data_IF_077838831370
#
_entry.id   IF_077838831370
#
_cell.length_a   1.000
_cell.length_b   1.000
_cell.length_c   1.000
_cell.angle_alpha   90.00
_cell.angle_beta   90.00
_cell.angle_gamma   90.00
#
_symmetry.space_group_name_H-M   'P 1'
#
loop_
_entity.id
_entity.type
_entity.pdbx_description
1 polymer ?
#
# COMPACT_ATOMS: atom_id res chain seq x y z
N UNK A 1 1.62 31.06 -5.50
CA UNK A 1 2.09 29.75 -5.55
C UNK A 1 1.24 28.69 -6.34
N UNK A 2 1.92 28.27 -7.15
CA UNK A 2 1.62 27.60 -8.41
C UNK A 2 1.59 26.01 -7.67
N UNK A 3 0.58 25.08 -7.67
CA UNK A 3 0.75 23.41 -6.59
C UNK A 3 0.77 23.22 -8.39
N UNK A 4 1.19 21.92 -7.87
CA UNK A 4 2.11 20.93 -9.57
C UNK A 4 0.50 20.42 -9.85
N UNK A 5 0.41 20.50 -11.11
CA UNK A 5 -0.68 19.26 -11.85
C UNK A 5 -0.51 17.38 -11.48
N UNK A 6 -1.04 16.92 -12.16
CA UNK A 6 -0.96 15.72 -12.01
C UNK A 6 0.48 15.04 -12.01
N UNK A 7 0.61 15.13 -13.37
CA UNK A 7 1.97 14.71 -13.49
C UNK A 7 3.12 15.15 -12.57
N UNK A 8 3.27 16.11 -12.31
CA UNK A 8 4.23 17.01 -11.46
C UNK A 8 3.96 16.41 -10.27
N UNK A 9 2.45 16.22 -9.52
CA UNK A 9 2.66 15.72 -8.48
C UNK A 9 2.98 13.89 -8.23
N UNK A 10 2.41 13.23 -9.67
CA UNK A 10 3.58 11.95 -9.67
C UNK A 10 5.36 12.02 -9.79
N UNK A 11 5.57 12.79 -10.21
CA UNK A 11 7.03 12.77 -10.16
C UNK A 11 7.74 13.81 -8.73
N UNK A 12 6.99 14.23 -8.12
CA UNK A 12 7.38 14.32 -6.75
C UNK A 12 7.54 13.47 -5.99
N UNK A 13 6.19 12.65 -6.00
CA UNK A 13 5.83 11.34 -5.19
C UNK A 13 6.72 10.15 -5.54
N UNK A 14 6.99 10.12 -7.03
CA UNK A 14 7.89 9.04 -7.10
C UNK A 14 9.31 9.39 -6.63
N UNK A 15 9.84 10.57 -6.58
CA UNK A 15 11.32 10.78 -5.90
C UNK A 15 11.38 10.80 -3.97
N UNK A 16 9.73 11.04 -3.78
CA UNK A 16 9.79 10.44 -2.27
C UNK A 16 9.99 9.02 -2.32
N UNK A 17 9.15 7.63 -3.11
CA UNK A 17 9.26 6.72 -3.04
C UNK A 17 11.18 6.28 -3.58
N UNK A 18 12.19 7.24 -3.73
CA UNK A 18 13.13 6.98 -4.36
C UNK A 18 13.19 6.08 -5.85
N UNK A 19 12.13 6.12 -6.26
CA UNK A 19 11.93 5.35 -7.77
C UNK A 19 13.32 6.19 -8.93
N UNK A 20 13.71 5.30 -9.38
CA UNK A 20 14.86 5.63 -10.65
C UNK A 20 14.07 4.93 -11.47
N UNK A 21 12.94 4.22 -11.91
CA UNK A 21 12.36 4.55 -13.42
C UNK A 21 11.28 5.15 -14.30
N UNK A 22 11.00 4.98 -15.48
CA UNK A 22 10.23 5.99 -16.42
C UNK A 22 8.87 5.82 -16.05
N UNK A 23 7.72 6.63 -16.35
CA UNK A 23 6.44 6.22 -16.45
C UNK A 23 5.66 5.09 -17.62
N UNK A 24 5.28 4.06 -17.03
CA UNK A 24 4.96 3.15 -17.67
C UNK A 24 3.90 2.51 -18.23
N UNK A 25 3.26 2.20 -18.81
CA UNK A 25 1.56 2.27 -19.35
C UNK A 25 1.35 1.16 -18.49
N UNK A 26 0.22 0.59 -17.58
CA UNK A 26 0.32 -0.17 -16.55
C UNK A 26 -1.48 -1.01 -16.93
N UNK A 27 -1.86 -0.42 -18.10
CA UNK A 27 -2.95 -1.33 -18.94
C UNK A 27 -4.63 -0.11 -18.21
N UNK A 28 -5.60 -0.72 -18.53
CA UNK A 28 -6.65 0.08 -18.14
C UNK A 28 -7.81 -0.73 -17.33
N UNK A 29 -8.13 0.19 -16.07
CA UNK A 29 -9.19 -0.61 -15.27
C UNK A 29 -10.61 0.04 -15.62
N UNK A 30 -11.65 -0.53 -15.53
CA UNK A 30 -12.89 -0.23 -15.16
C UNK A 30 -13.82 0.12 -13.85
N UNK A 31 -13.64 1.49 -13.99
CA UNK A 31 -13.85 2.16 -12.34
C UNK A 31 -15.17 2.55 -12.18
N UNK A 32 -15.88 3.15 -13.40
CA UNK A 32 -17.01 3.97 -13.58
C UNK A 32 -17.92 3.26 -14.57
N UNK A 33 -19.05 2.39 -13.47
CA UNK A 33 -20.30 2.61 -14.46
C UNK A 33 -21.39 3.43 -15.00
N UNK A 34 -21.02 3.67 -16.30
CA UNK A 34 -21.71 4.20 -16.97
C UNK A 34 -21.15 5.24 -18.00
N UNK A 35 -19.63 4.76 -18.11
CA UNK A 35 -18.96 5.19 -19.19
C UNK A 35 -18.72 4.06 -20.35
N UNK A 36 -19.02 3.91 -21.19
CA UNK A 36 -18.25 2.87 -22.50
C UNK A 36 -16.71 2.74 -22.70
N UNK A 37 -16.18 1.88 -22.53
CA UNK A 37 -14.95 1.97 -22.66
C UNK A 37 -13.76 1.36 -21.69
N UNK A 38 -12.91 1.11 -21.58
CA UNK A 38 -11.36 0.32 -20.64
C UNK A 38 -10.80 1.91 -20.04
N UNK A 39 -11.86 2.39 -18.82
CA UNK A 39 -10.84 4.03 -18.27
C UNK A 39 -11.42 3.60 -16.52
N UNK A 40 -10.28 3.63 -16.07
CA UNK A 40 -8.88 4.19 -16.55
C UNK A 40 -7.63 4.62 -17.34
N UNK A 41 -7.10 5.10 -17.74
CA UNK A 41 -6.01 4.38 -18.26
C UNK A 41 -4.47 4.77 -16.76
N UNK A 42 -3.98 3.88 -16.83
CA UNK A 42 -2.76 3.90 -15.65
C UNK A 42 -1.32 3.85 -16.18
N UNK A 43 -0.94 5.16 -15.33
CA UNK A 43 0.62 5.25 -16.06
C UNK A 43 1.12 4.71 -14.61
N UNK A 44 2.20 3.86 -14.25
CA UNK A 44 2.77 3.39 -12.89
C UNK A 44 4.44 3.79 -13.17
N UNK A 45 4.90 4.54 -11.79
CA UNK A 45 6.39 4.21 -11.58
C UNK A 45 6.70 3.53 -10.21
N UNK A 46 7.41 2.06 -10.76
CA UNK A 46 8.00 1.19 -9.64
C UNK A 46 9.06 0.48 -10.06
N UNK A 47 9.69 0.65 -11.03
CA UNK A 47 11.33 0.84 -10.77
C UNK A 47 12.13 1.46 -10.08
N UNK A 48 12.73 0.83 -9.29
CA UNK A 48 14.22 1.35 -8.55
C UNK A 48 13.63 2.11 -7.60
N UNK A 49 12.21 1.82 -6.94
CA UNK A 49 11.78 2.40 -5.74
C UNK A 49 12.29 1.72 -4.33
N UNK A 50 12.18 2.45 -3.53
CA UNK A 50 11.93 2.08 -1.94
C UNK A 50 11.33 0.73 -1.66
N UNK A 51 11.32 -0.05 -0.78
CA UNK A 51 9.96 -0.98 -0.44
C UNK A 51 9.08 -1.36 -0.92
N UNK A 52 9.39 -1.88 -2.28
CA UNK A 52 8.42 -2.00 -3.18
C UNK A 52 7.18 -1.19 -3.48
N UNK A 53 7.72 0.08 -3.21
CA UNK A 53 6.93 1.46 -3.75
C UNK A 53 6.88 1.53 -5.42
N UNK A 54 5.44 2.05 -5.11
CA UNK A 54 5.12 2.33 -6.36
C UNK A 54 4.69 3.89 -6.29
N UNK A 55 4.38 4.96 -7.45
CA UNK A 55 3.52 6.12 -8.07
C UNK A 55 2.90 6.05 -9.13
N UNK A 56 1.79 6.26 -9.17
CA UNK A 56 0.77 5.81 -10.06
C UNK A 56 0.22 7.29 -10.59
N UNK A 57 -0.15 7.13 -11.97
CA UNK A 57 -1.42 8.77 -12.37
C UNK A 57 -2.50 7.62 -12.85
N UNK A 58 -3.64 8.10 -12.34
CA UNK A 58 -4.96 7.37 -12.72
C UNK A 58 -5.77 8.46 -13.27
N UNK A 59 -5.78 8.52 -15.27
CA UNK A 59 -6.97 9.34 -15.64
C UNK A 59 -8.18 8.90 -16.24
N UNK A 60 -9.32 9.36 -15.79
CA UNK A 60 -10.74 8.77 -16.37
C UNK A 60 -11.58 9.58 -16.66
N UNK A 61 -11.60 10.00 -18.29
CA UNK A 61 -11.64 10.65 -19.18
C UNK A 61 -13.29 10.68 -19.00
N UNK A 62 -13.87 11.56 -19.32
CA UNK A 62 -15.90 11.67 -19.05
C UNK A 62 -16.25 11.34 -17.74
N UNK A 63 -15.21 10.74 -16.67
CA UNK A 63 -15.37 10.94 -15.55
C UNK A 63 -15.66 11.63 -14.99
N UNK A 64 -16.39 11.73 -13.25
CA UNK A 64 -17.04 12.66 -12.21
C UNK A 64 -15.70 12.48 -11.59
N UNK A 65 -15.89 14.21 -11.29
CA UNK A 65 -14.48 14.37 -10.52
C UNK A 65 -14.46 14.18 -8.74
N UNK A 66 -15.55 13.01 -8.47
CA UNK A 66 -14.94 12.45 -7.17
C UNK A 66 -16.14 10.64 -7.26
N UNK A 67 -15.68 9.69 -6.74
CA UNK A 67 -16.54 8.71 -6.53
C UNK A 67 -18.22 9.22 -6.27
N UNK A 68 -19.21 8.36 -6.67
CA UNK A 68 -20.26 8.39 -6.51
C UNK A 68 -20.91 7.75 -5.32
N UNK A 69 -20.87 8.25 -4.37
CA UNK A 69 -21.27 7.51 -2.54
C UNK A 69 -22.94 7.89 -2.91
N UNK A 70 -22.99 5.88 -2.69
CA UNK A 70 -24.41 5.61 -2.74
C UNK A 70 -23.97 4.45 -1.21
N UNK A 71 -25.13 3.91 -1.09
CA UNK A 71 -25.84 2.56 -0.05
C UNK A 71 -24.59 2.07 -0.12
N UNK A 72 -23.53 1.67 -1.36
CA UNK A 72 -23.01 -0.01 -1.35
C UNK A 72 -21.74 0.79 -1.17
N UNK A 73 -21.32 2.05 -1.45
CA UNK A 73 -19.88 2.62 -1.55
C UNK A 73 -18.93 1.85 -0.83
N UNK A 74 -19.07 2.17 0.90
CA UNK A 74 -18.50 2.05 1.77
C UNK A 74 -18.11 0.07 1.79
N UNK A 75 -19.05 -0.28 1.78
CA UNK A 75 -18.34 -2.17 1.35
C UNK A 75 -17.88 -2.07 0.30
N UNK A 76 -18.51 -2.04 -0.85
CA UNK A 76 -17.24 -2.46 -2.22
C UNK A 76 -16.08 -1.79 -2.10
N UNK A 77 -15.87 -0.63 -1.47
CA UNK A 77 -14.60 -0.22 -1.04
C UNK A 77 -13.82 -1.02 0.17
N UNK A 78 -14.08 -1.63 0.80
CA UNK A 78 -13.84 -2.53 1.83
C UNK A 78 -13.46 -3.61 1.60
N UNK A 79 -14.24 -4.14 0.61
CA UNK A 79 -13.94 -5.44 0.36
C UNK A 79 -13.04 -5.52 -0.94
N UNK A 80 -13.19 -3.90 -2.10
CA UNK A 80 -11.83 -4.10 -2.81
C UNK A 80 -10.76 -4.34 -2.53
N UNK A 81 -10.25 -3.27 -0.90
CA UNK A 81 -9.48 -2.92 0.04
C UNK A 81 -8.84 -4.32 0.90
N UNK A 82 -9.46 -4.81 1.14
CA UNK A 82 -9.41 -6.75 1.57
C UNK A 82 -8.81 -7.47 -0.21
N UNK A 83 -9.35 -7.16 -0.86
CA UNK A 83 -9.28 -8.09 -2.01
C UNK A 83 -7.85 -7.52 -2.86
N UNK A 84 -7.53 -6.90 -2.25
CA UNK A 84 -6.23 -5.62 -3.56
C UNK A 84 -5.07 -5.85 -2.14
N UNK A 85 -5.16 -5.83 -1.38
CA UNK A 85 -4.31 -5.72 -0.12
C UNK A 85 -2.84 -6.11 -0.97
N UNK A 86 -1.68 -5.08 -0.86
CA UNK A 86 -0.47 -5.54 -1.27
C UNK A 86 0.05 -7.00 -0.58
N UNK A 87 0.20 -8.15 -1.19
CA UNK A 87 0.91 -9.31 -0.52
C UNK A 87 2.13 -8.80 -0.59
N UNK A 88 3.14 -9.31 0.64
CA UNK A 88 4.57 -8.84 0.66
C UNK A 88 5.29 -9.68 0.14
N UNK A 89 6.31 -9.44 -0.49
CA UNK A 89 7.14 -10.67 -2.06
C UNK A 89 8.23 -11.26 -0.77
N UNK A 90 8.39 -10.87 0.31
CA UNK A 90 9.20 -11.55 1.81
C UNK A 90 8.06 -12.92 2.31
N UNK A 91 8.59 -13.52 2.22
CA UNK A 91 7.54 -14.77 2.95
C UNK A 91 7.93 -14.50 4.43
N UNK A 92 6.45 -13.39 5.00
CA UNK A 92 6.40 -12.97 6.26
C UNK A 92 7.44 -12.44 7.32
N UNK A 93 8.14 -11.23 7.15
CA UNK A 93 8.69 -10.32 7.99
C UNK A 93 8.19 -10.53 9.13
N UNK A 94 6.81 -10.74 9.71
CA UNK A 94 6.55 -9.74 10.76
C UNK A 94 5.48 -11.21 11.70
N UNK A 95 5.91 -12.27 10.69
CA UNK A 95 5.98 -13.70 11.61
C UNK A 95 6.72 -13.74 12.50
N UNK A 96 6.75 -13.47 13.82
CA UNK A 96 7.99 -13.24 14.55
C UNK A 96 8.40 -14.61 15.70
N UNK A 97 7.33 -15.05 15.58
CA UNK A 97 7.64 -16.78 15.99
C UNK A 97 7.70 -17.94 15.28
N UNK A 98 7.74 -17.56 13.80
CA UNK A 98 7.87 -18.71 12.61
C UNK A 98 6.41 -19.60 12.63
N UNK A 99 5.80 -19.45 12.78
CA UNK A 99 4.51 -20.19 13.36
C UNK A 99 3.27 -20.27 11.70
N UNK A 100 3.61 -19.77 10.73
CA UNK A 100 3.02 -19.13 9.34
C UNK A 100 1.82 -18.62 9.69
N UNK A 101 1.30 -17.81 10.96
CA UNK A 101 0.71 -16.89 11.36
C UNK A 101 0.81 -15.74 12.19
N UNK A 102 0.82 -14.47 11.48
CA UNK A 102 0.94 -13.24 12.31
C UNK A 102 -0.82 -13.06 13.11
N UNK A 103 -0.01 -13.68 14.55
CA UNK A 103 -1.49 -13.36 15.38
C UNK A 103 -1.21 -12.55 16.72
N UNK A 104 -2.32 -13.12 17.91
CA UNK A 104 -1.65 -12.58 19.03
C UNK A 104 -0.64 -13.14 19.75
N UNK A 105 0.02 -14.21 19.44
CA UNK A 105 1.01 -14.51 19.85
C UNK A 105 2.13 -13.59 19.31
N UNK A 106 2.50 -13.09 18.04
CA UNK A 106 3.58 -12.16 17.53
C UNK A 106 3.17 -10.72 18.23
N UNK A 107 2.05 -10.31 18.30
CA UNK A 107 1.47 -9.29 19.07
C UNK A 107 2.56 -9.53 20.53
N UNK A 108 2.16 -10.22 21.49
CA UNK A 108 2.84 -10.10 22.51
C UNK A 108 3.87 -10.69 22.50
N UNK A 109 4.59 -10.66 22.07
CA UNK A 109 6.03 -10.91 21.27
C UNK A 109 6.74 -9.29 21.32
N UNK A 110 6.52 -8.74 20.37
CA UNK A 110 6.54 -7.24 19.99
C UNK A 110 6.19 -6.17 21.18
N UNK A 111 4.92 -6.36 22.57
CA UNK A 111 5.08 -5.89 23.22
C UNK A 111 5.61 -6.13 24.69
N UNK A 112 6.32 -7.24 24.42
CA UNK A 112 7.10 -7.51 24.94
C UNK A 112 8.89 -6.95 24.92
N UNK A 113 8.63 -6.44 23.99
CA UNK A 113 10.06 -5.74 23.84
C UNK A 113 9.66 -3.82 23.38
N UNK A 114 8.60 -3.73 23.96
CA UNK A 114 8.13 -2.11 23.71
C UNK A 114 9.15 -1.02 24.25
N UNK A 115 9.52 0.01 23.71
CA UNK A 115 10.27 0.72 24.38
C UNK A 115 12.07 0.78 23.96
N UNK A 116 12.08 -0.56 23.67
CA UNK A 116 13.68 -1.53 23.36
C UNK A 116 14.23 -1.13 21.69
N UNK A 117 15.51 -1.25 22.00
CA UNK A 117 16.21 -1.22 20.33
C UNK A 117 16.50 -2.90 20.13
N UNK A 118 15.71 -3.32 19.61
CA UNK A 118 15.69 -5.15 19.29
C UNK A 118 15.44 -4.83 17.69
N UNK A 119 16.38 -5.31 16.95
CA UNK A 119 15.94 -5.19 15.39
C UNK A 119 15.14 -6.44 14.99
N UNK A 120 15.03 -7.28 15.95
CA UNK A 120 14.08 -8.34 15.46
C UNK A 120 12.68 -7.80 15.09
N UNK A 121 12.33 -6.95 16.00
CA UNK A 121 10.76 -6.43 16.56
C UNK A 121 10.87 -4.49 16.09
N UNK A 122 11.93 -4.09 15.59
CA UNK A 122 11.97 -2.83 15.19
C UNK A 122 11.88 -3.14 13.55
N UNK A 123 10.33 -3.19 13.35
CA UNK A 123 10.18 -3.37 11.75
C UNK A 123 10.17 -2.94 10.50
N UNK A 124 10.15 -1.15 11.13
CA UNK A 124 10.67 0.37 10.55
C UNK A 124 11.66 0.79 10.37
N UNK A 125 12.33 0.24 11.32
CA UNK A 125 13.71 0.32 11.35
C UNK A 125 13.88 2.18 12.35
N UNK A 126 13.51 2.95 12.70
CA UNK A 126 13.43 3.67 13.66
C UNK A 126 14.72 4.04 14.51
N UNK A 127 14.72 2.57 15.28
CA UNK A 127 15.69 2.29 16.49
C UNK A 127 14.95 1.66 17.84
N UNK A 128 13.64 1.48 17.55
CA UNK A 128 12.66 1.53 18.48
C UNK A 128 11.12 0.73 18.00
N UNK A 129 11.28 -0.22 19.13
CA UNK A 129 10.12 -1.08 19.12
C UNK A 129 8.73 -0.44 19.54
N UNK A 130 7.88 0.56 19.00
CA UNK A 130 6.99 1.01 19.09
C UNK A 130 5.39 0.96 18.35
N UNK A 131 5.05 2.16 18.00
CA UNK A 131 3.60 2.07 17.33
C UNK A 131 3.90 2.08 15.98
N UNK A 132 4.23 2.69 15.72
CA UNK A 132 4.65 2.22 13.91
C UNK A 132 4.79 0.97 13.52
N UNK A 133 6.20 -0.40 14.45
CA UNK A 133 6.20 -1.35 14.12
C UNK A 133 4.75 -2.18 14.19
N UNK A 134 4.04 -1.61 15.40
CA UNK A 134 2.59 -2.52 15.54
C UNK A 134 1.48 -1.99 14.34
N UNK A 135 1.81 -1.00 14.27
CA UNK A 135 0.81 -0.86 12.48
C UNK A 135 1.22 -1.60 11.92
N UNK A 136 2.55 -2.05 11.34
CA UNK A 136 3.02 -3.00 10.26
C UNK A 136 2.18 -4.24 10.70
N UNK A 137 2.54 -4.57 12.05
CA UNK A 137 2.13 -6.29 12.88
C UNK A 137 0.45 -6.16 12.34
N UNK A 138 -0.06 -5.36 12.45
CA UNK A 138 -1.49 -5.44 12.01
C UNK A 138 -1.70 -5.88 11.01
N UNK A 139 -0.99 -5.02 9.81
CA UNK A 139 -1.27 -4.69 8.12
C UNK A 139 -1.05 -6.30 7.54
N UNK A 140 -0.15 -6.73 8.21
CA UNK A 140 -0.16 -8.31 8.01
C UNK A 140 -1.07 -9.32 8.59
N UNK A 141 -1.88 -8.72 9.53
CA UNK A 141 -2.80 -9.66 10.37
C UNK A 141 -3.46 -11.23 9.90
N UNK A 142 -3.15 -12.22 10.37
CA UNK A 142 -3.62 -13.44 9.30
C UNK A 142 -2.28 -14.20 9.04
N UNK A 143 -2.97 -15.05 8.21
CA UNK A 143 -2.26 -16.78 7.63
C UNK A 143 -1.05 -15.66 6.59
N UNK A 144 0.08 -15.92 6.97
CA UNK A 144 0.90 -15.76 6.13
C UNK A 144 1.25 -17.10 5.03
N UNK A 145 0.78 -17.30 4.05
CA UNK A 145 1.01 -18.11 2.85
C UNK A 145 2.59 -18.24 2.89
N UNK A 146 3.51 -19.08 2.92
CA UNK A 146 4.40 -19.14 2.19
C UNK A 146 4.51 -19.54 0.67
#
# INVERSE_FOLDING_TARGET
FCQPGAEGSLSIWSQYNQCDGGFENAGTLNLVNGISGSEPSRTVISEGCSDHGSAELWAINGGNHGPSFNSNFRRELVDWLLEHRRSSPDQCPIDLNDDGTVDGSDLSMMLAEWGNEVDAYDLDGDGTVGSADLGLLFAAWGDCSN
#
